data_IF_555984382216
#
_entry.id   IF_555984382216
#
_cell.length_a   1.000
_cell.length_b   1.000
_cell.length_c   1.000
_cell.angle_alpha   90.00
_cell.angle_beta   90.00
_cell.angle_gamma   90.00
#
_symmetry.space_group_name_H-M   'P 1'
#
loop_
_entity.id
_entity.type
_entity.pdbx_description
1 polymer ?
#
# COMPACT_ATOMS: atom_id res chain seq x y z
N UNK A 1 -26.11 -1.89 -48.01
CA UNK A 1 -26.08 -1.72 -47.00
C UNK A 1 -26.99 -2.03 -45.94
N UNK A 2 -26.18 -2.40 -44.62
CA UNK A 2 -27.01 -2.90 -43.31
C UNK A 2 -28.05 -2.22 -42.77
N UNK A 3 -29.06 -2.32 -42.92
CA UNK A 3 -30.13 -1.39 -42.23
C UNK A 3 -29.90 -1.32 -40.67
N UNK A 4 -30.13 -0.41 -39.89
CA UNK A 4 -29.87 -0.02 -38.66
C UNK A 4 -31.15 -0.38 -37.57
N UNK A 5 -31.21 -1.73 -37.32
CA UNK A 5 -32.34 -2.39 -36.48
C UNK A 5 -32.02 -1.61 -35.14
N UNK A 6 -32.76 -1.15 -34.59
CA UNK A 6 -32.77 -0.27 -33.29
C UNK A 6 -32.68 -1.74 -32.41
N UNK A 7 -31.58 -1.67 -31.36
CA UNK A 7 -31.33 -2.54 -30.56
C UNK A 7 -32.14 -2.27 -29.40
N UNK A 8 -33.99 -3.02 -29.31
CA UNK A 8 -34.74 -2.50 -28.31
C UNK A 8 -33.84 -3.34 -26.81
N UNK A 9 -33.39 -2.40 -26.19
CA UNK A 9 -32.80 -2.63 -24.98
C UNK A 9 -34.28 -2.79 -24.16
N UNK A 10 -34.81 -3.99 -24.08
CA UNK A 10 -35.66 -4.36 -23.02
C UNK A 10 -35.63 -4.81 -21.84
N UNK A 11 -36.03 -4.29 -20.66
CA UNK A 11 -35.92 -4.23 -19.05
C UNK A 11 -36.40 -4.84 -18.61
N UNK A 12 -37.18 -5.76 -18.97
CA UNK A 12 -38.35 -6.65 -18.79
C UNK A 12 -38.08 -8.23 -19.06
N UNK A 13 -36.88 -8.96 -19.69
CA UNK A 13 -36.21 -9.87 -19.90
C UNK A 13 -35.00 -10.18 -18.68
N UNK A 14 -35.06 -9.17 -17.92
CA UNK A 14 -33.96 -9.51 -17.12
C UNK A 14 -34.15 -10.02 -15.75
N UNK A 15 -35.35 -10.59 -15.55
CA UNK A 15 -36.00 -11.45 -14.33
C UNK A 15 -36.42 -13.05 -14.71
N UNK A 16 -35.48 -13.72 -16.14
CA UNK A 16 -35.25 -15.02 -16.41
C UNK A 16 -34.06 -15.27 -16.83
N UNK A 17 -33.64 -15.80 -15.88
CA UNK A 17 -32.00 -16.83 -16.13
C UNK A 17 -31.56 -16.57 -17.45
N UNK A 18 -30.19 -16.08 -17.12
CA UNK A 18 -29.00 -15.98 -18.07
C UNK A 18 -28.59 -17.42 -18.92
N UNK A 19 -29.50 -17.58 -19.49
CA UNK A 19 -29.70 -18.84 -19.86
C UNK A 19 -28.74 -19.30 -21.62
N UNK A 20 -28.71 -17.79 -22.20
CA UNK A 20 -27.99 -17.79 -23.48
C UNK A 20 -26.37 -16.91 -23.03
N UNK A 21 -26.86 -16.77 -21.69
CA UNK A 21 -25.35 -16.07 -21.60
C UNK A 21 -24.26 -17.00 -20.80
N UNK A 22 -22.71 -16.14 -20.66
CA UNK A 22 -21.94 -17.13 -20.19
C UNK A 22 -21.87 -17.02 -18.65
N UNK A 23 -22.21 -18.05 -18.34
CA UNK A 23 -22.22 -18.66 -16.80
C UNK A 23 -21.51 -18.35 -15.92
N UNK A 24 -20.31 -18.15 -16.14
CA UNK A 24 -19.12 -18.16 -15.10
C UNK A 24 -19.28 -16.49 -14.53
N UNK A 25 -19.49 -15.51 -15.31
CA UNK A 25 -19.32 -14.66 -15.42
C UNK A 25 -20.60 -14.12 -14.51
N UNK A 26 -21.51 -14.67 -14.73
CA UNK A 26 -22.95 -14.58 -13.23
C UNK A 26 -22.88 -14.73 -12.16
N UNK A 27 -22.23 -16.48 -11.92
CA UNK A 27 -21.38 -16.57 -11.04
C UNK A 27 -20.63 -15.76 -10.00
N UNK A 28 -19.67 -15.42 -10.69
CA UNK A 28 -18.44 -14.24 -10.05
C UNK A 28 -18.64 -13.08 -9.61
N UNK A 29 -19.38 -12.47 -10.83
CA UNK A 29 -19.51 -10.88 -11.32
C UNK A 29 -20.68 -10.84 -10.98
N UNK A 30 -22.09 -11.41 -10.57
CA UNK A 30 -23.39 -11.34 -10.28
C UNK A 30 -23.88 -10.23 -11.30
N UNK A 31 -23.49 -10.64 -12.61
CA UNK A 31 -23.89 -9.94 -13.97
C UNK A 31 -23.98 -10.70 -15.10
N UNK A 32 -24.96 -10.70 -16.20
CA UNK A 32 -25.86 -10.91 -16.93
C UNK A 32 -24.94 -10.59 -18.32
N UNK A 33 -24.26 -11.08 -19.30
CA UNK A 33 -22.97 -11.05 -20.42
C UNK A 33 -23.92 -11.77 -21.26
N UNK A 34 -24.60 -11.67 -22.10
CA UNK A 34 -25.39 -11.95 -23.06
C UNK A 34 -25.23 -11.76 -24.45
N UNK A 35 -24.82 -10.76 -24.87
CA UNK A 35 -24.47 -10.26 -26.10
C UNK A 35 -22.88 -9.53 -26.53
N UNK A 36 -22.82 -9.53 -27.25
CA UNK A 36 -20.87 -9.63 -28.21
C UNK A 36 -21.00 -7.97 -27.45
N UNK A 37 -21.72 -7.11 -27.73
CA UNK A 37 -21.05 -5.66 -26.88
C UNK A 37 -21.11 -5.72 -25.24
N UNK A 38 -22.01 -6.41 -24.78
CA UNK A 38 -21.47 -6.50 -23.36
C UNK A 38 -20.39 -7.58 -22.86
N UNK A 39 -19.84 -8.28 -23.81
CA UNK A 39 -18.90 -8.66 -23.59
C UNK A 39 -17.06 -8.07 -23.48
N UNK A 40 -17.69 -7.25 -25.06
CA UNK A 40 -16.40 -6.26 -25.33
C UNK A 40 -16.15 -5.52 -24.11
N UNK A 41 -17.57 -4.97 -23.85
CA UNK A 41 -17.69 -4.03 -22.48
C UNK A 41 -16.45 -4.21 -21.17
N UNK A 42 -17.18 -5.87 -21.05
CA UNK A 42 -16.57 -6.58 -19.91
C UNK A 42 -15.42 -6.92 -20.02
N UNK A 43 -14.57 -7.25 -21.19
CA UNK A 43 -13.19 -7.43 -21.76
C UNK A 43 -12.54 -6.09 -20.97
N UNK A 44 -12.75 -5.25 -21.30
CA UNK A 44 -12.30 -3.63 -21.46
C UNK A 44 -12.36 -3.16 -20.39
N UNK A 45 -13.19 -2.87 -19.55
CA UNK A 45 -13.53 -2.67 -17.90
C UNK A 45 -12.83 -3.98 -17.53
N UNK A 46 -12.41 -5.42 -17.46
CA UNK A 46 -10.96 -5.94 -16.88
C UNK A 46 -9.96 -5.75 -17.36
N UNK A 47 -9.32 -5.46 -18.37
CA UNK A 47 -8.31 -4.97 -19.11
C UNK A 47 -7.66 -3.51 -18.01
N UNK A 48 -8.97 -2.74 -18.09
CA UNK A 48 -8.52 -1.49 -17.56
C UNK A 48 -8.06 -1.26 -15.89
N UNK A 49 -8.79 -2.22 -15.54
CA UNK A 49 -8.68 -2.27 -14.05
C UNK A 49 -7.95 -2.98 -13.83
N UNK A 50 -7.08 -4.11 -14.45
CA UNK A 50 -5.12 -4.29 -14.16
C UNK A 50 -4.83 -3.58 -14.62
N UNK A 51 -4.64 -2.69 -15.23
CA UNK A 51 -3.64 -1.47 -15.69
C UNK A 51 -3.96 -0.26 -14.84
N UNK A 52 -4.86 -0.54 -13.95
CA UNK A 52 -5.12 0.58 -13.03
C UNK A 52 -4.68 -0.17 -11.25
N UNK A 53 -4.33 -1.60 -11.11
CA UNK A 53 -3.76 -2.02 -10.27
C UNK A 53 -2.68 -2.28 -10.43
N UNK A 54 -2.20 -2.93 -11.08
CA UNK A 54 -0.47 -3.11 -11.40
C UNK A 54 0.38 -1.79 -11.25
N UNK A 55 0.68 -0.39 -11.26
CA UNK A 55 1.21 0.44 -10.74
C UNK A 55 1.32 0.71 -9.74
N UNK A 56 0.20 0.52 -8.36
CA UNK A 56 0.65 0.35 -6.98
C UNK A 56 1.78 -0.65 -6.46
N UNK A 57 1.72 -1.78 -7.18
CA UNK A 57 2.74 -2.11 -6.40
C UNK A 57 4.30 -1.84 -6.92
N UNK A 58 4.69 -2.18 -7.84
CA UNK A 58 5.98 -0.73 -7.84
C UNK A 58 6.11 0.15 -7.09
N UNK A 59 5.18 0.84 -6.72
CA UNK A 59 5.06 2.36 -6.47
C UNK A 59 5.74 1.60 -4.60
N UNK A 60 4.89 0.68 -4.30
CA UNK A 60 5.09 -0.34 -2.35
C UNK A 60 6.37 -0.71 -2.55
N UNK A 61 6.98 -1.78 -3.47
CA UNK A 61 8.00 -1.87 -3.28
C UNK A 61 8.77 -0.84 -3.88
N UNK A 62 8.68 -0.04 -4.27
CA UNK A 62 10.09 1.27 -4.34
C UNK A 62 10.30 1.84 -3.00
N UNK A 63 9.39 1.96 -2.11
CA UNK A 63 9.54 2.95 -0.97
C UNK A 63 9.55 1.77 0.10
N UNK A 64 9.54 1.05 -0.12
CA UNK A 64 10.09 -0.42 0.97
C UNK A 64 12.21 -0.90 0.72
N UNK A 65 12.26 -0.31 -1.09
CA UNK A 65 13.61 -0.66 -1.21
C UNK A 65 14.46 0.46 -0.76
N UNK A 66 14.03 2.08 -1.40
CA UNK A 66 14.61 3.30 -0.77
C UNK A 66 14.36 3.47 0.54
N UNK A 67 13.42 2.88 1.62
CA UNK A 67 13.04 3.53 2.98
C UNK A 67 12.92 4.46 3.24
N UNK A 68 12.56 5.30 2.32
CA UNK A 68 12.20 7.07 1.88
C UNK A 68 10.67 6.72 1.11
N UNK A 69 10.19 8.07 1.97
CA UNK A 69 8.91 8.67 0.83
C UNK A 69 8.69 9.62 0.22
N UNK A 70 10.14 9.72 -0.66
CA UNK A 70 10.17 11.20 -0.86
C UNK A 70 9.29 11.04 -2.49
N UNK A 71 7.85 12.13 -2.22
CA UNK A 71 7.81 12.55 -3.52
C UNK A 71 6.42 12.42 -3.08
N UNK A 72 5.18 11.46 -2.32
CA UNK A 72 3.94 11.33 -1.53
C UNK A 72 3.62 12.65 -0.94
N UNK A 73 2.64 12.91 -1.42
CA UNK A 73 2.06 14.43 -0.54
C UNK A 73 1.13 13.65 0.42
N UNK A 74 1.20 13.95 2.05
CA UNK A 74 0.52 13.65 2.69
C UNK A 74 -1.06 13.52 2.73
N UNK A 75 -0.99 15.24 2.40
CA UNK A 75 -2.41 15.79 2.23
C UNK A 75 -3.32 14.53 1.07
N UNK A 76 -2.89 14.30 -0.08
CA UNK A 76 -3.25 13.51 -1.31
C UNK A 76 -3.21 12.40 -1.02
N UNK A 77 -2.69 11.63 0.21
CA UNK A 77 -2.66 10.31 0.93
C UNK A 77 -4.17 10.37 2.01
N UNK A 78 -4.06 11.65 2.59
CA UNK A 78 -5.43 11.52 3.69
C UNK A 78 -6.95 11.25 2.69
N UNK A 79 -6.91 12.45 1.58
CA UNK A 79 -8.19 12.41 0.30
C UNK A 79 -8.10 11.33 -0.41
N UNK A 80 -7.09 10.33 -0.57
CA UNK A 80 -7.25 9.02 -1.31
C UNK A 80 -7.97 7.87 -0.72
N UNK A 81 -7.85 7.92 1.10
CA UNK A 81 -8.12 7.11 2.03
C UNK A 81 -9.51 7.35 2.53
N UNK A 82 -9.91 8.50 2.26
CA UNK A 82 -11.26 9.16 2.90
C UNK A 82 -12.01 8.74 1.26
N UNK A 83 -11.58 9.06 0.29
CA UNK A 83 -12.31 8.67 -1.13
C UNK A 83 -12.53 7.22 -1.69
N UNK A 84 -11.63 6.53 -1.33
CA UNK A 84 -11.74 5.06 -1.04
C UNK A 84 -12.28 4.53 -0.17
N UNK A 85 -12.96 5.22 0.97
CA UNK A 85 -13.79 4.85 2.10
C UNK A 85 -15.30 4.68 1.96
N UNK A 86 -15.11 6.00 1.49
CA UNK A 86 -16.42 6.86 0.53
C UNK A 86 -17.35 5.96 -0.24
N UNK A 87 -16.47 5.46 -1.27
CA UNK A 87 -16.62 5.04 -2.86
C UNK A 87 -17.14 2.87 -2.30
N UNK A 88 -16.39 2.27 -0.87
CA UNK A 88 -16.66 1.38 -0.95
C UNK A 88 -18.18 2.05 -0.23
N UNK A 89 -18.36 2.48 1.12
CA UNK A 89 -19.16 2.80 1.55
C UNK A 89 -20.70 2.99 0.85
N UNK A 90 -20.39 3.52 -0.25
CA UNK A 90 -21.62 4.11 -1.76
C UNK A 90 -21.91 2.27 -2.27
N UNK A 91 -20.81 2.05 -2.87
CA UNK A 91 -21.07 0.03 -3.15
C UNK A 91 -21.74 -0.78 -2.17
N UNK A 92 -21.35 -0.63 -1.23
CA UNK A 92 -22.49 -1.28 0.03
C UNK A 92 -23.96 -1.12 0.00
N UNK A 93 -24.03 0.31 0.15
CA UNK A 93 -25.37 1.13 0.13
C UNK A 93 -26.01 0.96 -0.79
N UNK A 94 -25.56 1.19 -2.22
CA UNK A 94 -26.07 0.87 -3.39
C UNK A 94 -26.29 -0.65 -3.62
N UNK A 95 -26.04 -1.90 -3.10
CA UNK A 95 -26.30 -3.19 -3.18
C UNK A 95 -25.55 -3.40 -4.43
N UNK A 96 -24.16 -3.05 -4.88
CA UNK A 96 -23.37 -2.94 -6.13
C UNK A 96 -22.52 -4.24 -6.54
N UNK A 97 -22.16 -4.54 -7.13
CA UNK A 97 -21.58 -5.82 -7.88
C UNK A 97 -20.54 -6.57 -6.73
N UNK A 98 -20.35 -8.08 -6.67
CA UNK A 98 -19.70 -7.88 -5.50
C UNK A 98 -17.98 -7.66 -5.70
N UNK A 99 -17.36 -8.02 -7.40
CA UNK A 99 -16.59 -8.02 -7.35
C UNK A 99 -15.82 -6.18 -6.91
N UNK A 100 -16.64 -4.96 -7.31
CA UNK A 100 -16.12 -3.45 -6.90
C UNK A 100 -16.13 -3.78 -5.30
N UNK A 101 -16.75 -4.04 -4.78
CA UNK A 101 -17.14 -4.27 -3.38
C UNK A 101 -15.24 -4.97 -2.95
N UNK A 102 -15.00 -5.94 -3.23
CA UNK A 102 -13.66 -6.59 -2.93
C UNK A 102 -12.56 -5.82 -3.26
N UNK A 103 -13.05 -5.43 -4.34
CA UNK A 103 -11.89 -4.31 -5.19
C UNK A 103 -11.64 -2.87 -4.29
N UNK A 104 -12.76 -2.41 -3.75
CA UNK A 104 -12.81 -1.13 -2.89
C UNK A 104 -11.95 -1.53 -1.30
N UNK A 105 -12.18 -2.72 -0.51
CA UNK A 105 -11.83 -3.69 0.35
C UNK A 105 -9.97 -3.50 0.12
N UNK A 106 -9.92 -3.81 -1.12
CA UNK A 106 -8.37 -4.13 -1.20
C UNK A 106 -7.95 -2.36 -1.97
N UNK A 107 -8.55 -1.87 -1.95
CA UNK A 107 -8.18 0.14 -2.36
C UNK A 107 -7.37 0.73 -0.92
N UNK A 108 -8.36 0.17 0.02
CA UNK A 108 -8.53 0.58 1.74
C UNK A 108 -6.98 -0.02 1.80
N UNK A 109 -6.77 -1.21 1.99
CA UNK A 109 -5.76 -1.89 2.60
C UNK A 109 -4.30 -1.22 1.99
N UNK A 110 -4.28 -1.16 0.40
CA UNK A 110 -3.30 -0.48 0.14
C UNK A 110 -2.85 0.79 0.50
N UNK A 111 -4.01 1.71 0.86
CA UNK A 111 -3.65 2.61 1.25
C UNK A 111 -3.59 3.16 2.71
N UNK A 112 -3.94 1.98 3.49
CA UNK A 112 -3.22 1.91 5.06
C UNK A 112 -1.86 1.41 4.93
N UNK A 113 -1.40 0.12 4.14
CA UNK A 113 -0.17 0.20 4.14
C UNK A 113 0.63 1.25 3.82
N UNK A 114 0.34 2.16 2.83
CA UNK A 114 0.97 2.92 2.19
C UNK A 114 1.82 4.69 3.35
N UNK A 115 0.39 4.72 4.53
CA UNK A 115 0.44 5.38 5.72
C UNK A 115 1.31 4.68 6.93
N UNK A 116 1.35 3.16 6.53
CA UNK A 116 2.04 3.21 7.54
C UNK A 116 3.56 2.89 7.22
N UNK A 117 3.70 2.69 5.97
CA UNK A 117 5.12 2.88 5.52
C UNK A 117 5.67 4.37 5.49
N UNK A 118 4.74 5.38 5.14
CA UNK A 118 5.54 6.59 5.42
C UNK A 118 5.55 6.38 6.89
N UNK A 119 4.39 6.75 8.16
CA UNK A 119 4.84 6.69 9.45
C UNK A 119 5.93 5.73 10.00
N UNK A 120 6.12 4.89 9.39
CA UNK A 120 7.61 4.24 9.67
C UNK A 120 8.59 4.74 8.85
N UNK A 121 8.73 5.08 7.88
CA UNK A 121 10.05 5.97 7.55
C UNK A 121 9.83 7.16 7.74
N UNK A 122 9.26 8.28 8.40
CA UNK A 122 9.26 9.26 8.93
C UNK A 122 9.55 9.31 10.12
N UNK A 123 9.45 8.31 10.62
CA UNK A 123 9.42 8.93 12.58
C UNK A 123 10.52 7.89 12.85
N UNK A 124 10.53 6.47 12.53
CA UNK A 124 10.98 5.12 13.44
C UNK A 124 12.64 5.23 12.42
N UNK A 125 12.24 5.09 11.42
CA UNK A 125 13.50 4.83 10.40
C UNK A 125 15.04 6.21 11.10
N UNK A 126 14.11 7.35 10.65
CA UNK A 126 15.63 8.59 10.89
C UNK A 126 16.23 7.90 12.13
N UNK A 127 15.53 7.78 13.52
CA UNK A 127 15.73 7.36 14.67
C UNK A 127 16.97 6.49 14.37
N UNK A 128 16.65 5.49 13.69
CA UNK A 128 17.88 4.29 13.72
C UNK A 128 18.75 4.78 12.95
N UNK A 129 18.80 5.83 11.63
CA UNK A 129 19.93 6.35 11.62
C UNK A 129 20.98 7.61 12.42
N UNK A 130 20.01 8.41 12.48
CA UNK A 130 20.59 8.68 13.83
C UNK A 130 21.00 8.29 15.45
N UNK A 131 20.54 7.44 15.63
CA UNK A 131 21.14 6.11 16.17
C UNK A 131 22.70 5.54 16.13
N UNK A 132 22.72 5.45 14.61
CA UNK A 132 24.34 4.74 13.95
C UNK A 132 24.98 5.55 14.08
N UNK A 133 24.73 7.03 14.33
CA UNK A 133 25.84 8.07 14.70
C UNK A 133 26.14 8.10 16.01
N UNK A 134 25.44 7.89 16.61
CA UNK A 134 25.30 7.72 18.13
C UNK A 134 24.97 6.34 18.81
N UNK A 135 25.25 5.22 18.35
CA UNK A 135 24.90 3.59 18.76
C UNK A 135 26.05 3.04 18.91
N UNK A 136 27.19 3.49 19.93
CA UNK A 136 27.90 2.65 20.81
C UNK A 136 26.48 3.12 21.97
N UNK A 137 25.30 2.86 22.08
CA UNK A 137 24.37 2.84 23.11
C UNK A 137 22.99 1.75 23.10
N UNK A 138 23.18 0.68 22.06
CA UNK A 138 22.48 0.07 21.88
C UNK A 138 22.92 -1.26 22.89
N UNK A 139 23.75 -1.13 23.29
CA UNK A 139 24.18 -2.37 24.73
C UNK A 139 23.80 -1.55 25.95
N UNK A 140 23.12 -0.33 25.98
CA UNK A 140 23.12 0.17 27.70
C UNK A 140 21.79 -0.01 27.99
N UNK A 141 20.49 0.19 27.33
CA UNK A 141 19.28 -0.28 27.44
C UNK A 141 18.62 -1.62 27.45
N UNK A 142 19.78 -2.69 26.74
CA UNK A 142 19.43 -3.97 27.29
C UNK A 142 20.30 -3.70 28.61
N UNK A 143 21.25 -3.74 28.98
CA UNK A 143 21.69 -3.94 29.90
C UNK A 143 21.02 -3.30 31.89
N UNK A 144 20.18 -2.45 31.94
CA UNK A 144 19.81 -1.44 32.70
C UNK A 144 18.61 -2.70 33.07
N UNK A 145 17.91 -3.80 32.63
CA UNK A 145 17.25 -4.66 32.90
C UNK A 145 17.10 -5.73 33.92
N UNK A 146 18.53 -6.44 33.89
CA UNK A 146 18.70 -7.58 34.20
C UNK A 146 20.07 -7.63 34.77
N UNK A 147 20.42 -7.40 36.15
CA UNK A 147 21.19 -8.38 36.72
C UNK A 147 22.97 -8.09 36.40
N UNK A 148 23.69 -7.03 36.67
CA UNK A 148 25.22 -6.51 37.16
C UNK A 148 25.40 -5.14 37.94
N UNK A 149 25.28 -5.20 39.14
CA UNK A 149 25.32 -4.29 40.13
C UNK A 149 26.95 -4.42 40.41
N UNK A 150 27.50 -5.58 39.71
CA UNK A 150 28.98 -5.80 40.71
C UNK A 150 30.25 -5.58 39.53
N UNK A 151 29.98 -5.59 38.65
CA UNK A 151 31.18 -5.41 37.71
C UNK A 151 31.82 -4.03 37.42
N UNK A 152 31.62 -3.18 38.31
CA UNK A 152 32.17 -1.66 37.72
C UNK A 152 33.08 -0.99 38.49
N UNK A 153 33.56 -2.30 39.28
CA UNK A 153 34.91 -1.71 40.11
C UNK A 153 36.43 -1.86 39.55
N UNK A 154 36.24 -2.35 38.32
CA UNK A 154 37.77 -2.73 37.85
C UNK A 154 37.99 -1.76 36.17
N UNK A 155 37.03 -0.87 36.00
CA UNK A 155 37.81 -0.27 34.91
C UNK A 155 38.16 0.17 34.54
N UNK A 156 38.88 1.51 36.00
CA UNK A 156 39.37 2.32 36.44
C UNK A 156 40.70 2.58 36.22
N UNK A 157 41.38 1.42 35.68
CA UNK A 157 42.89 1.11 35.48
C UNK A 157 43.50 0.90 34.17
N UNK A 158 42.92 1.96 33.36
CA UNK A 158 43.96 1.25 31.99
C UNK A 158 44.56 2.69 31.60
N UNK A 159 45.58 3.16 31.46
CA UNK A 159 46.57 4.08 31.24
C UNK A 159 46.46 4.72 29.93
N UNK A 160 46.11 6.02 29.34
CA UNK A 160 46.94 6.93 28.54
C UNK A 160 47.10 6.56 27.49
N UNK A 161 47.99 5.89 26.43
CA UNK A 161 48.57 5.60 25.28
C UNK A 161 48.16 6.22 24.18
N UNK A 162 49.06 7.36 23.83
CA UNK A 162 49.20 8.02 22.34
C UNK A 162 48.39 7.36 21.25
N UNK A 163 47.50 8.54 20.58
CA UNK A 163 48.48 8.91 19.37
C UNK A 163 47.59 10.43 18.40
N UNK A 164 47.70 11.27 18.92
CA UNK A 164 47.42 13.06 18.70
C UNK A 164 48.54 12.87 17.12
N UNK A 165 48.49 12.66 15.99
CA UNK A 165 49.24 13.44 14.77
C UNK A 165 47.99 14.71 14.40
N UNK A 166 47.80 15.58 15.41
CA UNK A 166 48.14 17.03 14.84
C UNK A 166 49.36 17.77 13.81
N UNK A 167 48.94 17.67 12.65
CA UNK A 167 49.65 18.74 11.77
C UNK A 167 48.73 19.80 11.23
N UNK A 168 49.39 20.83 12.93
CA UNK A 168 49.19 21.83 11.85
C UNK A 168 49.87 22.81 13.01
N UNK A 169 51.12 22.69 12.32
CA UNK A 169 52.35 24.34 13.03
C UNK A 169 51.72 25.58 11.82
N UNK A 170 51.67 26.78 12.29
CA UNK A 170 51.46 28.16 11.97
C UNK A 170 52.84 28.28 11.55
N UNK A 171 53.05 28.55 10.53
CA UNK A 171 54.29 30.34 10.51
C UNK A 171 53.88 31.13 9.38
#
# INVERSE_FOLDING_TARGET
MKNGGLVTHDPTAERGNCTNGIKWIERIFSDCVDTELKLLGFIIGIISLMLWLVPLFPQLLQNYRTKKCEGLSLTFLFLWLVGDTCNMLGAMLTHQTPIQKIIGVYYIIQDLTLWAQYGYYTKVYPKLGNQRSSTIVVPCIALSSLGSFCLLSDYSNVPRAARSVSVDTNA
#
